data_IF_838657900145
#
_entry.id   IF_838657900145
#
_cell.length_a   1.000
_cell.length_b   1.000
_cell.length_c   1.000
_cell.angle_alpha   90.00
_cell.angle_beta   90.00
_cell.angle_gamma   90.00
#
_symmetry.space_group_name_H-M   'P 1'
#
loop_
_entity.id
_entity.type
_entity.pdbx_description
1 polymer ?
#
# COMPACT_ATOMS: atom_id res chain seq x y z
N UNK A 1 -22.17 21.17 -3.32
CA UNK A 1 -22.24 20.45 -4.78
C UNK A 1 -20.86 19.15 -4.86
N UNK A 2 -21.69 18.37 -4.46
CA UNK A 2 -20.25 17.27 -4.00
C UNK A 2 -20.36 15.62 -4.52
N UNK A 3 -20.41 15.61 -5.75
CA UNK A 3 -21.23 14.64 -5.68
C UNK A 3 -21.60 13.40 -6.96
N UNK A 4 -21.22 13.94 -7.89
CA UNK A 4 -20.82 12.94 -9.08
C UNK A 4 -19.92 12.15 -9.34
N UNK A 5 -19.02 11.65 -7.51
CA UNK A 5 -18.20 10.85 -8.03
C UNK A 5 -17.20 10.59 -7.20
N UNK A 6 -17.68 9.92 -6.36
CA UNK A 6 -16.74 9.07 -5.63
C UNK A 6 -16.22 8.13 -5.98
N UNK A 7 -16.75 7.35 -7.27
CA UNK A 7 -15.52 6.51 -8.11
C UNK A 7 -16.40 6.84 -9.51
N UNK A 8 -15.55 7.37 -10.52
CA UNK A 8 -15.98 7.98 -11.60
C UNK A 8 -15.92 6.38 -12.69
N UNK A 9 -15.54 5.78 -12.09
CA UNK A 9 -15.05 4.54 -13.14
C UNK A 9 -16.22 3.33 -13.19
N UNK A 10 -16.71 2.81 -14.39
CA UNK A 10 -17.24 1.50 -14.69
C UNK A 10 -16.23 0.60 -13.62
N UNK A 11 -18.07 -0.35 -12.64
CA UNK A 11 -17.64 -0.97 -12.11
C UNK A 11 -16.89 -2.65 -12.84
N UNK A 12 -16.92 -2.58 -14.42
CA UNK A 12 -16.06 -3.79 -14.58
C UNK A 12 -14.47 -3.32 -14.73
N UNK A 13 -14.39 -1.75 -15.00
CA UNK A 13 -13.09 -1.21 -14.99
C UNK A 13 -12.25 -1.48 -13.34
N UNK A 14 -13.34 -1.29 -12.55
CA UNK A 14 -12.41 -1.56 -11.14
C UNK A 14 -12.52 -2.52 -11.16
N UNK A 15 -13.71 -3.47 -11.25
CA UNK A 15 -13.14 -5.13 -11.03
C UNK A 15 -11.93 -5.68 -11.87
N UNK A 16 -11.39 -5.12 -12.91
CA UNK A 16 -10.32 -5.56 -13.52
C UNK A 16 -9.06 -5.17 -12.17
N UNK A 17 -8.59 -4.02 -12.17
CA UNK A 17 -7.84 -4.13 -10.59
C UNK A 17 -7.49 -4.95 -9.72
N UNK A 18 -8.61 -5.26 -9.11
CA UNK A 18 -8.69 -6.09 -8.02
C UNK A 18 -8.41 -8.05 -8.32
N UNK A 19 -8.98 -8.03 -9.57
CA UNK A 19 -8.90 -9.70 -9.87
C UNK A 19 -7.16 -10.33 -10.14
N UNK A 20 -6.83 -10.84 -9.41
CA UNK A 20 -5.47 -12.01 -9.30
C UNK A 20 -6.18 -12.99 -8.79
N UNK A 21 -7.08 -13.59 -9.12
CA UNK A 21 -7.45 -15.06 -8.52
C UNK A 21 -9.05 -15.29 -9.02
N UNK A 22 -9.56 -16.12 -9.56
CA UNK A 22 -11.01 -16.49 -9.45
C UNK A 22 -11.60 -17.20 -8.31
N UNK A 23 -10.66 -16.97 -7.25
CA UNK A 23 -11.21 -17.44 -5.91
C UNK A 23 -11.63 -15.93 -4.97
N UNK A 24 -11.09 -14.59 -5.49
CA UNK A 24 -11.69 -13.38 -4.76
C UNK A 24 -12.41 -12.52 -4.66
N UNK A 25 -13.20 -13.12 -6.12
CA UNK A 25 -14.39 -12.37 -6.45
C UNK A 25 -15.55 -11.56 -5.39
N UNK A 26 -15.22 -12.69 -4.01
CA UNK A 26 -16.47 -12.09 -3.10
C UNK A 26 -15.81 -10.97 -2.27
N UNK A 27 -14.44 -10.48 -2.16
CA UNK A 27 -14.26 -9.78 -1.30
C UNK A 27 -14.43 -8.54 -2.42
N UNK A 28 -13.95 -8.76 -3.84
CA UNK A 28 -14.38 -7.50 -4.90
C UNK A 28 -15.60 -6.78 -5.02
N UNK A 29 -16.50 -7.94 -4.84
CA UNK A 29 -18.05 -7.58 -4.96
C UNK A 29 -18.46 -7.01 -3.53
N UNK A 30 -17.36 -7.47 -2.53
CA UNK A 30 -18.43 -6.72 -0.91
C UNK A 30 -17.96 -5.26 -1.33
N UNK A 31 -16.62 -5.04 -1.65
CA UNK A 31 -15.77 -3.50 -1.85
C UNK A 31 -16.68 -2.54 -2.93
N UNK A 32 -16.90 -3.46 -4.12
CA UNK A 32 -18.35 -2.94 -4.81
C UNK A 32 -19.71 -2.49 -4.46
N UNK A 33 -19.91 -3.41 -3.52
CA UNK A 33 -21.19 -3.34 -3.04
C UNK A 33 -21.28 -2.21 -2.01
N UNK A 34 -20.10 -2.17 -1.12
CA UNK A 34 -20.24 -1.02 -0.48
C UNK A 34 -20.49 0.71 -1.12
N UNK A 35 -19.51 0.54 -1.81
CA UNK A 35 -19.62 1.96 -2.87
C UNK A 35 -20.65 1.98 -3.27
N UNK A 36 -21.14 1.01 -4.01
CA UNK A 36 -22.24 1.08 -4.62
C UNK A 36 -23.82 1.54 -3.68
N UNK A 37 -23.60 1.20 -2.93
CA UNK A 37 -24.75 1.23 -1.76
C UNK A 37 -24.37 2.98 -1.18
N UNK A 38 -23.11 3.49 -0.88
CA UNK A 38 -22.98 4.75 -0.65
C UNK A 38 -23.15 5.81 -1.68
N UNK A 39 -22.73 5.29 -2.97
CA UNK A 39 -23.72 6.30 -4.10
C UNK A 39 -24.78 6.55 -4.01
N UNK A 40 -25.72 5.12 -3.98
CA UNK A 40 -27.41 4.95 -3.75
C UNK A 40 -27.93 6.04 -2.87
N UNK A 41 -26.96 5.36 -1.80
CA UNK A 41 -27.95 6.05 -0.62
C UNK A 41 -27.23 7.77 -1.14
N UNK A 42 -26.68 8.39 -1.49
CA UNK A 42 -26.00 9.97 -1.97
C UNK A 42 -27.33 10.18 -3.24
N UNK A 43 -27.54 9.66 -3.72
CA UNK A 43 -28.42 10.41 -4.75
C UNK A 43 -30.05 10.19 -4.28
N UNK A 44 -29.93 9.42 -3.49
CA UNK A 44 -31.27 9.28 -2.53
C UNK A 44 -32.25 10.63 -1.61
N UNK A 45 -30.67 10.69 -1.00
CA UNK A 45 -30.83 12.20 -0.50
C UNK A 45 -30.47 14.04 -1.20
N UNK A 46 -30.14 13.67 -2.52
CA UNK A 46 -30.19 14.69 -3.34
C UNK A 46 -31.82 14.49 -3.96
N UNK A 47 -32.37 13.50 -3.68
CA UNK A 47 -33.68 13.47 -4.50
C UNK A 47 -34.87 14.26 -3.22
N UNK A 48 -34.59 14.21 -2.21
CA UNK A 48 -35.38 13.76 -0.95
C UNK A 48 -35.22 15.14 0.28
N UNK A 49 -34.02 16.08 0.01
CA UNK A 49 -33.90 16.78 0.82
C UNK A 49 -33.97 16.29 2.79
N UNK A 50 -33.23 15.30 2.84
CA UNK A 50 -33.47 14.01 4.26
C UNK A 50 -32.37 14.90 4.47
N UNK A 51 -32.41 15.35 6.57
CA UNK A 51 -31.63 15.12 7.25
C UNK A 51 -30.42 14.83 7.40
N UNK A 52 -29.72 15.52 8.08
CA UNK A 52 -28.03 16.08 8.44
C UNK A 52 -27.40 14.42 8.96
N UNK A 53 -28.40 13.85 9.43
CA UNK A 53 -27.81 12.33 9.63
C UNK A 53 -27.59 11.09 8.77
N UNK A 54 -28.37 11.27 7.72
CA UNK A 54 -28.14 10.82 6.49
C UNK A 54 -27.03 10.62 5.94
N UNK A 55 -26.28 12.41 5.88
CA UNK A 55 -25.52 12.48 4.79
C UNK A 55 -24.36 12.03 5.87
N UNK A 56 -24.57 12.20 7.08
CA UNK A 56 -23.25 11.86 8.03
C UNK A 56 -22.99 9.91 7.81
N UNK A 57 -24.12 9.04 7.71
CA UNK A 57 -23.94 7.52 6.99
C UNK A 57 -23.40 7.51 5.86
N UNK A 58 -23.57 8.40 4.82
CA UNK A 58 -23.32 8.48 3.48
C UNK A 58 -21.61 8.31 2.85
N UNK A 59 -21.12 9.87 4.07
CA UNK A 59 -19.88 10.53 4.22
C UNK A 59 -19.15 9.85 4.86
N UNK A 60 -19.20 8.27 5.48
CA UNK A 60 -18.34 7.81 5.70
C UNK A 60 -17.53 6.99 5.03
N UNK A 61 -17.51 6.90 3.49
CA UNK A 61 -16.77 6.58 2.59
C UNK A 61 -15.48 6.96 2.77
N UNK A 62 -15.72 8.23 2.77
CA UNK A 62 -14.05 9.30 3.34
C UNK A 62 -13.20 8.80 4.28
N UNK A 63 -13.80 8.03 4.97
CA UNK A 63 -12.72 7.14 6.08
C UNK A 63 -12.16 6.19 5.28
N UNK A 64 -12.79 5.46 4.26
CA UNK A 64 -12.62 4.50 3.97
C UNK A 64 -11.29 4.31 2.95
N UNK A 65 -9.91 3.41 3.38
CA UNK A 65 -8.78 3.79 2.92
C UNK A 65 -8.82 3.07 1.63
N UNK A 66 -9.51 1.73 1.29
CA UNK A 66 -9.50 1.43 0.09
C UNK A 66 -9.96 2.10 -1.16
N UNK A 67 -11.33 2.82 -0.89
CA UNK A 67 -11.74 3.56 -1.07
C UNK A 67 -10.78 4.78 -1.48
N UNK A 68 -9.79 5.45 -0.83
CA UNK A 68 -9.64 6.70 -0.80
C UNK A 68 -8.20 5.83 -2.46
N UNK A 69 -7.29 5.04 -1.89
CA UNK A 69 -6.56 4.19 -2.35
C UNK A 69 -7.04 3.84 -4.03
N UNK A 70 -8.27 3.43 -4.16
CA UNK A 70 -8.98 2.73 -5.54
C UNK A 70 -9.12 3.55 -6.26
N UNK A 71 -9.69 4.97 -6.30
CA UNK A 71 -10.29 6.47 -6.52
C UNK A 71 -9.13 7.24 -6.96
N UNK A 72 -8.52 7.13 -6.00
CA UNK A 72 -7.20 8.54 -6.28
C UNK A 72 -6.14 7.55 -7.43
N UNK A 73 -5.17 6.48 -7.06
CA UNK A 73 -4.76 5.82 -7.80
C UNK A 73 -5.05 5.58 -9.44
N UNK A 74 -6.44 5.19 -9.48
CA UNK A 74 -7.28 5.29 -11.03
C UNK A 74 -7.24 6.00 -11.53
N UNK A 75 -7.96 7.47 -10.94
CA UNK A 75 -7.71 8.61 -11.56
C UNK A 75 -6.26 8.82 -12.47
N UNK A 76 -5.26 8.41 -11.66
CA UNK A 76 -3.70 8.70 -12.43
C UNK A 76 -3.53 7.72 -12.93
N UNK A 77 -4.46 6.60 -12.87
CA UNK A 77 -3.41 5.56 -13.85
C UNK A 77 -4.51 5.62 -15.20
N UNK A 78 -5.84 6.27 -15.37
CA UNK A 78 -6.57 6.23 -15.93
C UNK A 78 -6.33 7.78 -17.31
N UNK A 79 -5.99 8.78 -16.19
CA UNK A 79 -5.46 9.49 -16.85
C UNK A 79 -5.19 9.87 -18.84
N UNK A 80 -5.31 10.53 -19.21
CA UNK A 80 -4.86 11.05 -21.02
C UNK A 80 -3.29 11.64 -20.22
N UNK A 81 -3.02 12.18 -19.26
CA UNK A 81 -1.62 12.53 -19.10
C UNK A 81 -1.02 11.24 -18.51
N UNK A 82 -1.62 10.25 -18.21
CA UNK A 82 -0.69 9.07 -17.40
C UNK A 82 0.83 8.80 -16.55
N UNK A 83 1.54 8.61 -18.26
CA UNK A 83 2.63 8.70 -18.06
C UNK A 83 3.67 9.76 -17.29
N UNK A 84 3.03 11.44 -17.56
CA UNK A 84 3.70 12.28 -16.82
C UNK A 84 3.15 12.42 -15.64
N UNK A 85 2.22 12.45 -15.20
CA UNK A 85 1.62 12.36 -13.96
C UNK A 85 2.17 11.01 -12.96
N UNK A 86 2.77 10.01 -13.28
CA UNK A 86 3.04 9.20 -12.61
C UNK A 86 4.92 9.54 -12.55
N UNK A 87 5.31 10.08 -13.70
CA UNK A 87 6.33 10.97 -13.68
C UNK A 87 6.99 11.98 -12.37
N UNK A 88 5.84 12.70 -12.85
CA UNK A 88 5.96 13.67 -11.61
C UNK A 88 5.70 13.19 -10.01
N UNK A 89 4.97 12.31 -9.90
CA UNK A 89 4.52 11.81 -8.55
C UNK A 89 5.94 11.05 -8.02
N UNK A 90 6.46 9.83 -9.37
CA UNK A 90 7.78 9.47 -8.24
C UNK A 90 9.34 10.45 -8.56
N UNK A 91 9.19 11.50 -9.31
CA UNK A 91 9.75 12.36 -8.83
C UNK A 91 9.87 13.25 -7.64
N UNK A 92 8.67 13.27 -7.27
CA UNK A 92 8.25 14.11 -5.93
C UNK A 92 8.82 12.90 -4.99
N UNK A 93 8.35 11.58 -5.19
CA UNK A 93 8.95 10.78 -4.16
C UNK A 93 10.00 10.38 -3.89
N UNK A 94 10.88 9.86 -4.99
CA UNK A 94 12.20 9.75 -5.27
C UNK A 94 13.30 10.71 -5.49
N UNK A 95 13.06 11.66 -6.17
CA UNK A 95 14.06 12.97 -6.94
C UNK A 95 13.89 12.84 -8.40
N UNK A 96 14.65 13.21 -8.95
CA UNK A 96 15.19 13.49 -10.41
C UNK A 96 15.19 12.20 -10.99
N UNK A 97 16.47 11.11 -10.25
CA UNK A 97 16.84 9.84 -10.87
C UNK A 97 16.33 8.80 -10.17
N UNK A 98 15.66 7.76 -10.54
CA UNK A 98 15.21 6.52 -10.14
C UNK A 98 16.40 6.11 -8.88
N UNK A 99 16.24 5.97 -7.41
CA UNK A 99 17.28 5.15 -6.71
C UNK A 99 16.95 2.96 -6.98
N UNK A 100 17.44 2.80 -8.50
CA UNK A 100 17.51 1.58 -9.11
C UNK A 100 18.83 1.65 -10.01
N UNK A 101 19.78 0.79 -9.89
CA UNK A 101 20.65 0.70 -10.84
C UNK A 101 20.36 0.20 -12.12
N UNK A 102 19.52 -0.40 -12.45
CA UNK A 102 18.74 -1.18 -13.60
C UNK A 102 18.16 -0.02 -14.55
N UNK A 103 17.86 1.57 -14.26
CA UNK A 103 17.29 2.83 -14.94
C UNK A 103 17.94 4.10 -14.76
N UNK A 104 18.29 4.70 -15.72
CA UNK A 104 18.96 6.28 -15.65
C UNK A 104 17.67 6.95 -15.66
N UNK A 105 16.34 6.82 -15.93
CA UNK A 105 15.44 7.99 -15.67
C UNK A 105 13.87 7.03 -15.50
N UNK A 106 13.14 7.71 -15.35
CA UNK A 106 11.72 7.46 -14.94
C UNK A 106 10.88 7.38 -15.94
N UNK A 107 11.56 7.61 -17.43
CA UNK A 107 10.86 7.19 -18.35
C UNK A 107 10.86 5.59 -18.65
N UNK A 108 12.36 5.22 -18.10
CA UNK A 108 12.67 4.08 -18.51
C UNK A 108 11.74 3.18 -17.65
N UNK A 109 11.38 3.22 -16.20
CA UNK A 109 10.59 2.50 -15.54
C UNK A 109 9.51 2.12 -16.08
N UNK A 110 8.89 3.93 -16.28
CA UNK A 110 7.73 3.56 -16.94
C UNK A 110 7.04 3.11 -18.42
N UNK A 111 7.93 2.88 -19.21
CA UNK A 111 7.54 2.32 -20.42
C UNK A 111 7.69 0.85 -20.68
N UNK A 112 6.52 0.58 -21.14
CA UNK A 112 6.18 -0.86 -21.52
C UNK A 112 4.58 -0.68 -21.07
N UNK A 113 3.89 -2.21 -20.47
CA UNK A 113 2.94 -2.47 -20.13
C UNK A 113 2.69 -2.32 -18.92
N UNK A 114 2.29 -0.89 -18.22
CA UNK A 114 1.64 -0.98 -17.02
C UNK A 114 0.36 -1.57 -16.58
N UNK A 115 0.80 -2.20 -15.16
CA UNK A 115 -0.79 -2.92 -14.46
C UNK A 115 -0.84 -1.89 -13.20
N UNK A 116 -2.08 -1.94 -12.40
CA UNK A 116 -2.20 -1.22 -11.44
C UNK A 116 -3.55 -2.50 -10.75
N UNK A 117 -2.76 -2.71 -9.23
CA UNK A 117 -3.43 -3.84 -9.05
C UNK A 117 -4.12 -3.41 -6.97
N UNK A 118 -4.61 -4.08 -7.00
CA UNK A 118 -5.22 -3.15 -5.47
C UNK A 118 -5.27 -4.57 -4.49
N UNK A 119 -4.30 -4.64 -3.54
CA UNK A 119 -4.87 -5.86 -2.94
C UNK A 119 -4.20 -7.05 -3.07
N UNK A 120 -3.15 -6.52 -3.79
CA UNK A 120 -2.57 -7.72 -4.25
C UNK A 120 -1.52 -8.73 -3.31
N UNK A 121 -1.72 -10.12 -3.46
CA UNK A 121 -1.47 -11.03 -1.79
C UNK A 121 0.41 -11.37 -2.87
N UNK A 122 1.16 -10.92 -2.25
CA UNK A 122 2.07 -11.28 -2.44
C UNK A 122 3.24 -12.37 -1.29
N UNK A 123 3.66 -12.60 -1.71
CA UNK A 123 3.79 -14.20 -0.64
C UNK A 123 5.27 -13.73 0.09
N UNK A 124 4.91 -14.07 1.65
CA UNK A 124 6.16 -13.78 2.43
C UNK A 124 7.54 -14.65 1.88
N UNK A 125 8.68 -13.63 1.98
CA UNK A 125 10.07 -14.61 1.47
C UNK A 125 10.15 -15.67 2.35
N UNK A 126 10.37 -16.74 1.38
CA UNK A 126 11.02 -17.94 2.19
C UNK A 126 12.29 -18.02 2.86
N UNK A 127 13.17 -16.68 2.52
CA UNK A 127 14.23 -16.46 3.67
C UNK A 127 13.98 -16.29 4.87
N UNK A 128 12.60 -15.63 5.29
CA UNK A 128 12.14 -14.68 6.38
C UNK A 128 11.51 -16.26 7.32
N UNK A 129 10.63 -16.57 6.27
CA UNK A 129 9.83 -17.98 7.43
C UNK A 129 10.79 -19.39 7.36
N UNK A 130 11.57 -19.49 7.05
CA UNK A 130 12.48 -20.37 7.51
C UNK A 130 13.34 -19.47 8.76
N UNK A 131 13.46 -18.40 8.52
CA UNK A 131 14.41 -18.26 10.28
C UNK A 131 13.58 -17.63 10.77
N UNK A 132 11.85 -17.35 10.65
CA UNK A 132 11.21 -17.22 11.41
C UNK A 132 10.93 -18.57 12.80
N UNK A 133 11.40 -20.08 11.90
CA UNK A 133 10.90 -21.05 12.36
C UNK A 133 12.17 -21.44 13.83
N UNK A 134 13.43 -20.73 13.14
CA UNK A 134 14.39 -21.25 14.29
C UNK A 134 14.45 -20.17 15.46
N UNK A 135 13.47 -19.06 14.78
CA UNK A 135 13.39 -18.35 16.17
C UNK A 135 12.15 -17.59 16.46
N UNK A 136 10.96 -18.63 16.15
CA UNK A 136 10.08 -17.97 16.83
C UNK A 136 9.19 -17.95 18.34
N UNK A 137 10.51 -18.48 19.49
CA UNK A 137 10.54 -18.79 21.08
C UNK A 137 10.85 -16.94 21.24
N UNK A 138 12.25 -16.43 20.61
CA UNK A 138 12.48 -15.41 20.92
C UNK A 138 11.21 -13.91 20.04
N UNK A 139 10.53 -14.67 19.28
CA UNK A 139 9.84 -13.55 18.36
C UNK A 139 8.26 -13.21 19.02
N UNK A 140 8.11 -14.37 20.33
CA UNK A 140 7.02 -14.37 20.77
C UNK A 140 6.78 -14.99 21.90
N UNK A 141 6.06 -13.84 23.05
CA UNK A 141 5.85 -14.62 24.07
C UNK A 141 4.69 -15.57 25.02
N UNK A 142 3.65 -15.11 24.11
CA UNK A 142 2.28 -15.84 24.41
C UNK A 142 2.27 -17.82 24.28
N UNK A 143 2.10 -18.37 25.13
CA UNK A 143 2.27 -19.82 25.14
C UNK A 143 1.48 -20.42 23.79
N UNK A 144 0.17 -19.89 23.98
CA UNK A 144 -1.03 -20.34 23.05
C UNK A 144 -0.77 -19.74 21.68
N UNK A 145 0.20 -18.55 21.22
CA UNK A 145 0.77 -18.20 20.12
C UNK A 145 1.71 -19.35 19.82
N UNK A 146 2.45 -19.32 20.69
CA UNK A 146 3.50 -19.87 20.36
C UNK A 146 3.12 -21.84 19.87
N UNK A 147 1.88 -22.22 20.88
CA UNK A 147 1.57 -23.77 20.34
C UNK A 147 0.94 -23.64 19.22
N UNK A 148 0.14 -22.79 18.72
CA UNK A 148 -0.28 -22.61 17.63
C UNK A 148 0.78 -22.91 15.94
N UNK A 149 1.90 -22.20 16.34
CA UNK A 149 2.80 -22.57 15.13
C UNK A 149 3.36 -23.85 15.41
N UNK A 150 2.93 -25.13 16.36
CA UNK A 150 3.25 -26.32 15.66
C UNK A 150 1.93 -27.10 15.25
N UNK A 151 2.01 -28.09 14.23
CA UNK A 151 0.70 -29.45 14.30
C UNK A 151 0.59 -30.15 15.53
N UNK A 152 -0.67 -30.99 15.02
CA UNK A 152 -0.66 -32.17 15.79
C UNK A 152 0.40 -33.43 16.25
N UNK A 153 1.74 -33.14 14.95
CA UNK A 153 3.09 -34.10 15.40
C UNK A 153 4.03 -33.66 15.96
N UNK A 154 3.76 -31.90 16.54
CA UNK A 154 4.57 -31.08 17.14
C UNK A 154 5.25 -30.38 16.25
N UNK A 155 5.75 -30.91 14.97
CA UNK A 155 6.33 -29.98 13.95
C UNK A 155 6.07 -28.32 13.46
N UNK A 156 7.34 -27.30 13.35
CA UNK A 156 6.53 -26.25 12.96
C UNK A 156 5.66 -26.69 11.69
N UNK A 157 4.50 -25.54 11.69
CA UNK A 157 3.96 -25.26 10.23
C UNK A 157 4.55 -25.05 9.48
N UNK A 158 4.10 -24.92 8.45
CA UNK A 158 5.08 -24.78 6.67
C UNK A 158 4.63 -23.14 6.36
N UNK A 159 3.26 -22.47 7.00
CA UNK A 159 3.77 -21.13 7.10
C UNK A 159 3.15 -20.83 8.31
N UNK A 160 3.89 -20.08 8.83
CA UNK A 160 4.27 -19.48 10.04
C UNK A 160 3.43 -17.30 9.56
N UNK A 161 3.90 -17.22 8.58
CA UNK A 161 3.10 -15.72 7.53
C UNK A 161 2.31 -15.78 6.73
N UNK A 162 1.55 -15.78 6.53
CA UNK A 162 0.60 -15.66 5.08
C UNK A 162 1.19 -14.70 3.73
N UNK A 163 0.60 -15.06 2.79
CA UNK A 163 0.92 -13.64 2.01
C UNK A 163 0.77 -12.36 2.63
N UNK A 164 1.74 -11.39 2.18
CA UNK A 164 1.15 -9.64 2.30
C UNK A 164 0.23 -9.40 1.77
N UNK A 165 -0.83 -8.74 2.45
CA UNK A 165 -1.86 -8.00 1.22
C UNK A 165 -1.07 -6.48 1.09
N UNK A 166 -0.97 -5.37 0.49
CA UNK A 166 -0.45 -4.76 -0.24
C UNK A 166 -1.61 -4.00 -0.71
N UNK A 167 -1.84 -2.41 -0.65
CA UNK A 167 -3.23 -1.64 -1.01
C UNK A 167 -3.03 -1.32 -1.84
N UNK A 168 -2.16 -0.98 -2.71
CA UNK A 168 -1.97 -1.20 -4.16
C UNK A 168 -0.28 -1.53 -5.02
N UNK A 169 -0.46 -2.11 -5.74
CA UNK A 169 0.86 -2.14 -6.61
C UNK A 169 1.04 -1.75 -7.90
N UNK A 170 1.75 -0.98 -8.68
CA UNK A 170 1.68 -0.37 -9.84
C UNK A 170 3.14 -1.26 -10.75
N UNK A 171 2.96 -1.92 -11.44
CA UNK A 171 4.01 -2.89 -12.32
C UNK A 171 3.88 -2.67 -13.63
N UNK A 172 5.45 -2.89 -13.86
CA UNK A 172 5.56 -2.70 -15.48
C UNK A 172 6.07 -4.39 -15.68
N UNK A 173 5.26 -4.80 -16.64
CA UNK A 173 5.46 -6.32 -16.49
C UNK A 173 6.61 -6.40 -18.05
N UNK A 174 6.60 -5.01 -18.75
CA UNK A 174 8.35 -5.47 -19.72
C UNK A 174 9.47 -5.39 -19.14
N UNK A 175 9.45 -4.78 -18.08
CA UNK A 175 10.62 -3.95 -17.14
C UNK A 175 11.14 -4.61 -16.00
N UNK A 176 10.04 -5.17 -15.33
CA UNK A 176 9.83 -5.77 -14.12
C UNK A 176 10.10 -4.16 -13.20
N UNK A 177 9.65 -3.35 -13.30
CA UNK A 177 9.91 -2.02 -12.46
C UNK A 177 8.28 -2.38 -11.78
N UNK A 178 8.38 -2.22 -10.24
CA UNK A 178 7.08 -2.11 -9.87
C UNK A 178 6.68 -1.16 -8.02
N UNK A 179 6.05 -0.48 -7.65
CA UNK A 179 6.09 0.35 -6.61
C UNK A 179 5.30 -0.31 -5.93
N UNK A 180 4.77 -0.66 -4.52
CA UNK A 180 4.13 -1.41 -3.59
C UNK A 180 4.23 -0.31 -2.87
N UNK A 181 3.09 -0.27 -2.75
CA UNK A 181 2.18 1.14 -2.02
C UNK A 181 0.93 0.24 -0.93
N UNK A 182 1.41 1.17 0.13
CA UNK A 182 1.34 1.33 1.78
C UNK A 182 0.11 2.17 2.11
N UNK A 183 -1.04 2.54 2.31
CA UNK A 183 -1.89 3.78 2.18
C UNK A 183 -2.67 3.58 3.34
N UNK A 184 -2.75 4.83 3.92
CA UNK A 184 -3.24 5.27 5.82
C UNK A 184 -4.43 6.58 5.09
N UNK A 185 -4.78 6.06 5.78
CA UNK A 185 -6.12 7.46 6.00
C UNK A 185 -6.15 7.66 7.58
N UNK A 186 -7.23 7.28 8.73
CA UNK A 186 -7.07 7.27 9.80
C UNK A 186 -6.53 6.37 10.45
N UNK A 187 -6.04 4.89 10.19
CA UNK A 187 -5.67 3.88 10.71
C UNK A 187 -3.80 3.75 11.10
N UNK A 188 -3.91 3.44 11.58
CA UNK A 188 -1.91 3.08 12.29
C UNK A 188 -1.65 2.09 11.58
N UNK A 189 -0.37 1.32 11.53
CA UNK A 189 -0.03 0.02 11.31
C UNK A 189 0.13 -1.10 12.20
N UNK A 190 -0.51 -2.15 11.41
CA UNK A 190 -0.26 -3.33 12.76
C UNK A 190 0.90 -3.41 13.14
N UNK A 191 1.35 -3.55 14.42
CA UNK A 191 2.60 -4.53 14.83
C UNK A 191 2.41 -5.93 15.41
N UNK A 192 1.09 -6.52 14.80
CA UNK A 192 0.77 -7.93 15.19
C UNK A 192 1.18 -8.62 13.19
N UNK A 193 1.66 -8.98 12.96
CA UNK A 193 2.32 -10.22 11.81
C UNK A 193 2.10 -11.50 12.74
N UNK A 194 0.92 -12.09 12.71
CA UNK A 194 0.21 -13.26 13.03
C UNK A 194 1.07 -14.31 14.34
N UNK A 195 2.77 -14.34 13.93
CA UNK A 195 3.11 -15.31 14.90
C UNK A 195 4.62 -14.45 15.35
N UNK A 196 5.17 -13.58 14.63
CA UNK A 196 6.21 -12.25 15.12
C UNK A 196 5.30 -10.92 15.56
N UNK A 197 5.85 -10.98 16.53
CA UNK A 197 5.60 -9.82 17.51
C UNK A 197 6.22 -8.32 17.81
N UNK A 198 7.28 -9.08 17.28
CA UNK A 198 8.30 -7.62 16.76
C UNK A 198 8.35 -7.31 14.90
N UNK A 199 7.47 -7.11 14.78
CA UNK A 199 7.74 -7.07 12.50
C UNK A 199 6.41 -6.26 12.66
N UNK A 200 6.68 -4.94 12.35
CA UNK A 200 5.44 -4.13 11.83
C UNK A 200 5.18 -4.39 10.49
N UNK A 201 3.87 -3.64 10.34
CA UNK A 201 3.75 -3.58 8.67
C UNK A 201 4.58 -2.81 7.53
N UNK A 202 5.14 -2.17 7.87
CA UNK A 202 6.63 -1.05 6.58
C UNK A 202 7.27 -2.41 6.12
N UNK A 203 8.27 -2.78 7.46
CA UNK A 203 8.86 -3.86 7.07
C UNK A 203 8.26 -5.06 6.71
N UNK A 204 7.49 -5.51 6.89
CA UNK A 204 7.25 -6.37 6.05
C UNK A 204 6.64 -6.16 4.80
N UNK A 205 6.33 -5.26 4.27
CA UNK A 205 6.16 -4.58 2.93
C UNK A 205 7.54 -4.75 2.23
N UNK A 206 8.59 -3.85 3.19
CA UNK A 206 9.86 -3.77 2.43
C UNK A 206 10.33 -4.97 2.40
N UNK A 207 10.64 -5.76 3.15
CA UNK A 207 10.59 -7.61 3.33
C UNK A 207 10.38 -7.95 1.88
N UNK A 208 9.01 -8.11 1.85
CA UNK A 208 7.94 -8.31 0.49
C UNK A 208 9.37 -7.68 -1.04
N UNK A 209 9.48 -6.72 -0.64
CA UNK A 209 9.72 -5.94 -1.84
C UNK A 209 11.10 -6.26 -2.18
N UNK A 210 12.00 -6.60 -1.59
CA UNK A 210 13.02 -7.26 -1.68
C UNK A 210 13.23 -8.68 -2.32
N UNK A 211 11.74 -9.33 -2.31
CA UNK A 211 11.62 -10.48 -2.47
C UNK A 211 11.19 -10.60 -3.76
N UNK A 212 10.96 -12.49 -4.07
CA UNK A 212 11.28 -12.71 -5.58
C UNK A 212 9.64 -13.33 -5.52
N UNK A 213 8.72 -12.66 -6.37
CA UNK A 213 7.52 -13.28 -7.64
C UNK A 213 7.40 -14.29 -7.93
N UNK A 214 8.32 -14.81 -8.27
CA UNK A 214 8.15 -16.03 -9.78
C UNK A 214 7.09 -17.00 -9.55
N UNK A 215 6.35 -17.27 -8.29
CA UNK A 215 5.62 -17.98 -8.29
C UNK A 215 4.03 -17.78 -8.11
N UNK A 216 4.12 -16.45 -8.61
CA UNK A 216 2.72 -15.91 -9.36
C UNK A 216 2.78 -16.37 -10.57
N UNK A 217 1.14 -16.28 -10.67
CA UNK A 217 0.78 -16.08 -12.19
C UNK A 217 1.09 -14.65 -12.66
N UNK A 218 1.31 -14.35 -14.33
CA UNK A 218 1.61 -13.55 -14.73
C UNK A 218 0.16 -12.18 -14.82
N UNK A 219 0.29 -11.10 -14.53
CA UNK A 219 1.92 -10.13 -15.01
C UNK A 219 2.44 -10.12 -13.03
N UNK A 220 2.03 -10.83 -12.31
CA UNK A 220 2.71 -10.67 -10.90
C UNK A 220 4.20 -11.22 -10.81
N UNK A 221 3.71 -12.40 -11.44
CA UNK A 221 5.25 -13.08 -11.63
C UNK A 221 6.64 -12.04 -12.63
N UNK A 222 5.77 -11.50 -13.07
CA UNK A 222 7.56 -10.47 -13.67
C UNK A 222 8.13 -9.69 -12.82
N UNK A 223 7.36 -9.05 -11.46
CA UNK A 223 8.25 -8.14 -10.72
C UNK A 223 9.46 -8.81 -10.38
N UNK A 224 10.55 -7.28 -10.46
CA UNK A 224 11.78 -7.64 -10.15
C UNK A 224 11.93 -7.24 -8.88
N UNK A 225 12.54 -7.93 -7.75
CA UNK A 225 13.15 -7.14 -6.36
C UNK A 225 13.81 -5.89 -6.48
N UNK A 226 14.61 -6.18 -7.07
CA UNK A 226 15.77 -5.10 -7.38
C UNK A 226 15.08 -3.66 -8.45
N UNK A 227 14.06 -4.14 -9.05
CA UNK A 227 13.62 -2.83 -9.34
C UNK A 227 12.15 -2.39 -9.07
N UNK A 228 12.04 -2.24 -7.65
CA UNK A 228 10.98 -2.35 -6.94
C UNK A 228 10.55 -1.31 -5.81
N UNK A 229 10.31 -0.48 -5.63
CA UNK A 229 10.33 0.60 -4.65
C UNK A 229 9.04 0.55 -3.56
N UNK A 230 8.88 0.84 -2.35
CA UNK A 230 8.21 0.98 -1.69
C UNK A 230 7.66 2.47 -0.94
N UNK A 231 6.15 2.92 -1.47
CA UNK A 231 5.75 4.42 -1.31
C UNK A 231 4.64 4.06 -0.23
N UNK A 232 5.08 4.96 1.21
CA UNK A 232 3.71 4.96 2.27
C UNK A 232 3.04 6.40 1.81
N UNK A 233 1.92 6.10 1.84
CA UNK A 233 1.04 7.11 1.08
C UNK A 233 -0.12 7.64 2.22
N UNK A 234 -0.17 8.96 2.75
CA UNK A 234 -1.16 8.86 3.95
C UNK A 234 -1.39 10.89 4.46
N UNK A 235 -2.46 10.99 4.92
CA UNK A 235 -2.73 12.43 4.89
C UNK A 235 -1.29 13.27 5.31
N UNK A 236 -1.30 14.80 5.02
CA UNK A 236 -0.24 15.42 5.41
C UNK A 236 -0.13 15.60 6.72
N UNK A 237 -1.28 16.30 7.39
CA UNK A 237 -1.39 16.17 8.65
C UNK A 237 -0.62 15.24 9.30
N UNK A 238 -0.26 14.13 8.68
CA UNK A 238 0.29 12.67 9.38
C UNK A 238 1.75 13.00 9.12
N UNK A 239 2.04 13.15 8.19
CA UNK A 239 3.59 13.55 7.66
C UNK A 239 4.08 14.83 8.37
N UNK A 240 3.71 15.52 8.88
CA UNK A 240 4.01 16.80 9.65
C UNK A 240 3.79 16.63 10.86
N UNK A 241 3.12 15.77 11.12
CA UNK A 241 2.94 15.60 12.61
C UNK A 241 3.41 13.70 13.07
N UNK A 242 4.85 13.50 12.32
CA UNK A 242 4.78 11.83 12.44
C UNK A 242 5.04 11.05 13.72
N UNK A 243 4.70 11.90 15.06
CA UNK A 243 5.15 11.33 16.42
C UNK A 243 3.86 10.56 16.46
N UNK A 244 2.59 11.23 16.00
CA UNK A 244 1.18 10.97 16.49
C UNK A 244 0.68 9.79 15.51
N UNK A 245 1.90 9.00 14.96
CA UNK A 245 1.36 8.06 14.31
C UNK A 245 2.66 6.84 14.44
N UNK A 246 2.43 5.77 14.27
CA UNK A 246 3.65 4.50 14.42
C UNK A 246 4.29 4.61 13.29
N UNK A 247 3.51 4.43 12.14
CA UNK A 247 4.34 4.26 10.79
C UNK A 247 5.36 5.65 10.56
N UNK A 248 4.69 7.02 11.10
CA UNK A 248 5.47 8.08 11.19
C UNK A 248 6.99 8.11 11.83
N UNK A 249 6.70 7.33 13.02
CA UNK A 249 8.39 6.90 13.74
C UNK A 249 8.86 6.03 12.73
N UNK A 250 7.80 5.19 13.07
CA UNK A 250 9.46 3.89 12.15
C UNK A 250 9.81 3.98 10.90
N UNK A 251 9.03 4.87 10.11
CA UNK A 251 9.39 5.21 8.94
C UNK A 251 10.63 6.30 9.21
N UNK A 252 10.47 7.43 9.76
CA UNK A 252 11.45 8.09 10.28
C UNK A 252 13.05 7.84 10.88
N UNK A 253 12.67 6.54 11.61
CA UNK A 253 13.67 5.77 12.24
C UNK A 253 14.55 5.43 11.04
N UNK A 254 13.71 4.20 9.63
CA UNK A 254 14.41 3.66 8.75
C UNK A 254 14.88 4.50 7.96
N UNK A 255 14.79 6.24 7.89
CA UNK A 255 15.41 7.15 6.50
C UNK A 255 16.50 7.91 7.53
N UNK A 256 16.43 7.79 8.84
CA UNK A 256 17.61 8.32 9.29
C UNK A 256 18.47 7.15 10.18
N UNK A 257 18.02 5.53 10.71
CA UNK A 257 19.22 4.84 11.16
C UNK A 257 18.95 3.60 10.70
N UNK A 258 19.74 3.39 9.34
CA UNK A 258 19.68 2.43 8.71
C UNK A 258 19.91 0.92 9.51
N UNK A 259 20.67 1.37 10.75
CA UNK A 259 20.83 -0.24 11.05
C UNK A 259 19.24 -0.50 11.38
N UNK A 260 18.30 -0.15 11.61
CA UNK A 260 17.00 -0.31 12.35
C UNK A 260 16.79 -0.91 11.40
N UNK A 261 16.79 -0.74 9.90
CA UNK A 261 16.51 -1.78 8.79
C UNK A 261 17.12 -3.21 8.83
N UNK A 262 18.53 -2.86 9.01
CA UNK A 262 19.24 -4.17 9.29
C UNK A 262 18.75 -5.40 10.41
N UNK A 263 18.11 -4.64 11.70
CA UNK A 263 18.15 -5.05 12.85
C UNK A 263 16.10 -5.81 12.52
N UNK A 264 15.77 -5.09 11.56
CA UNK A 264 14.10 -5.75 11.59
C UNK A 264 14.08 -6.83 10.18
N UNK A 265 15.46 -6.79 9.31
CA UNK A 265 15.60 -7.64 8.11
C UNK A 265 16.67 -8.57 8.63
N UNK A 266 16.96 -8.85 10.39
CA UNK A 266 17.91 -9.95 10.26
C UNK A 266 18.12 -11.13 9.54
N UNK A 267 17.09 -11.67 9.27
CA UNK A 267 17.13 -12.67 8.51
C UNK A 267 17.57 -12.63 6.92
N UNK A 268 18.47 -11.91 6.40
CA UNK A 268 18.75 -11.42 5.43
C UNK A 268 20.34 -10.99 5.17
N UNK A 269 20.90 -11.35 6.76
CA UNK A 269 22.20 -10.95 7.05
C UNK A 269 22.87 -9.61 5.97
N UNK A 270 22.03 -8.29 5.98
CA UNK A 270 22.09 -7.20 5.16
C UNK A 270 23.28 -6.53 5.90
N UNK A 271 24.03 -6.17 5.07
CA UNK A 271 25.40 -4.87 5.61
C UNK A 271 24.64 -3.65 5.70
N UNK A 272 25.09 -2.66 6.33
CA UNK A 272 25.13 -1.14 6.26
C UNK A 272 24.62 -0.51 5.05
N UNK A 273 25.68 -0.67 4.19
CA UNK A 273 25.51 0.13 2.73
C UNK A 273 24.06 -0.98 2.14
N UNK A 274 23.74 -1.93 2.23
CA UNK A 274 22.10 -2.61 1.54
C UNK A 274 21.19 -1.84 2.39
N UNK A 275 21.10 -1.70 3.33
CA UNK A 275 20.05 -1.12 4.26
C UNK A 275 20.01 0.43 3.93
N UNK A 276 20.99 1.30 3.86
CA UNK A 276 20.88 2.31 3.17
C UNK A 276 20.17 2.60 1.97
N UNK A 277 20.61 1.75 0.70
CA UNK A 277 20.30 1.53 -0.52
C UNK A 277 18.71 1.59 -0.27
N UNK A 278 18.30 0.37 0.63
CA UNK A 278 16.81 -0.15 0.75
C UNK A 278 16.12 1.24 1.27
N UNK A 279 17.22 2.26 2.15
CA UNK A 279 16.42 3.13 2.67
C UNK A 279 15.63 4.39 1.42
N UNK A 280 16.99 4.64 0.46
CA UNK A 280 16.65 5.23 -0.53
C UNK A 280 15.63 4.81 -1.65
N UNK A 281 15.15 3.75 -1.73
CA UNK A 281 14.29 3.08 -2.31
C UNK A 281 12.95 3.09 -1.51
N UNK A 282 13.04 3.74 -0.33
CA UNK A 282 11.23 3.61 0.42
C UNK A 282 10.86 5.32 0.24
N UNK A 283 10.02 6.00 0.12
CA UNK A 283 9.58 7.19 0.11
C UNK A 283 8.13 7.37 1.20
N UNK A 284 7.45 8.85 1.37
CA UNK A 284 6.52 8.54 1.68
C UNK A 284 5.65 10.23 1.53
N UNK A 285 4.71 10.06 0.42
CA UNK A 285 4.46 11.43 0.19
C UNK A 285 2.71 10.76 1.20
N UNK A 286 1.84 12.30 0.31
CA UNK A 286 0.67 12.94 0.90
C UNK A 286 -0.22 12.49 -0.44
N UNK A 287 -1.92 12.35 0.44
CA UNK A 287 -3.03 12.36 0.06
C UNK A 287 -3.10 13.94 -1.13
N UNK A 288 -2.91 14.85 -0.62
CA UNK A 288 -2.76 16.10 -0.88
C UNK A 288 -1.86 16.48 -2.60
N UNK A 289 -0.41 15.80 -1.68
CA UNK A 289 0.60 15.55 -3.12
C UNK A 289 -0.19 14.71 -4.26
N UNK A 290 -1.07 13.74 -4.29
CA UNK A 290 -1.36 13.24 -5.53
C UNK A 290 -2.44 14.23 -5.92
N UNK A 291 -3.47 15.02 -5.23
CA UNK A 291 -4.21 15.66 -5.66
C UNK A 291 -3.68 17.48 -6.56
N UNK A 292 -2.21 17.71 -6.01
CA UNK A 292 -1.72 18.88 -6.33
C UNK A 292 -0.75 18.51 -8.21
N UNK A 293 -0.76 16.93 -8.10
CA UNK A 293 -0.40 15.98 -9.47
C UNK A 293 -1.86 16.20 -10.48
N UNK A 294 -2.65 15.48 -9.81
CA UNK A 294 -3.96 15.81 -10.29
C UNK A 294 -5.29 16.25 -9.58
N UNK A 295 -6.02 17.32 -9.89
CA UNK A 295 -7.15 17.78 -9.12
C UNK A 295 -7.99 16.69 -8.92
N UNK A 296 -8.38 16.04 -9.60
CA UNK A 296 -9.46 14.72 -9.65
C UNK A 296 -8.79 14.08 -9.21
N UNK A 297 -8.02 13.95 -8.08
CA UNK A 297 -7.28 12.88 -6.73
C UNK A 297 -8.37 13.85 -5.84
N UNK A 298 -9.06 12.46 -4.72
CA UNK A 298 -8.61 13.16 -3.42
C UNK A 298 -9.73 14.24 -3.67
N UNK A 299 -10.92 14.40 -4.62
CA UNK A 299 -12.03 14.89 -4.43
C UNK A 299 -12.50 15.70 -2.82
N UNK A 300 -13.20 14.71 -2.23
CA UNK A 300 -13.56 15.07 -0.94
C UNK A 300 -12.32 16.12 0.10
N UNK A 301 -10.51 15.75 -0.83
CA UNK A 301 -10.23 16.93 -0.03
C UNK A 301 -10.49 18.38 -0.09
N UNK A 302 -10.52 19.24 0.93
CA UNK A 302 -10.67 20.56 1.05
C UNK A 302 -9.69 21.25 0.59
N UNK A 303 -9.20 22.18 -0.11
CA UNK A 303 -8.57 23.09 -0.31
C UNK A 303 -8.23 24.32 0.42
N UNK A 304 -9.11 24.16 1.21
CA UNK A 304 -9.84 25.47 2.11
C UNK A 304 -10.16 25.04 3.72
N UNK A 305 -8.87 24.12 4.33
CA UNK A 305 -8.76 24.27 5.63
C UNK A 305 -8.19 25.24 6.10
N UNK A 306 -8.28 26.41 5.88
CA UNK A 306 -8.32 27.76 7.16
C UNK A 306 -9.14 27.66 8.03
N UNK A 307 -8.83 26.57 8.49
CA UNK A 307 -9.42 26.26 10.33
C UNK A 307 -9.12 27.31 11.04
N UNK A 308 -8.46 28.60 10.55
CA UNK A 308 -7.84 29.41 11.22
C UNK A 308 -8.32 30.42 11.60
N UNK A 309 -9.54 30.82 11.05
CA UNK A 309 -10.65 31.82 11.45
C UNK A 309 -11.83 31.35 12.05
N UNK A 310 -12.23 30.68 12.90
CA UNK A 310 -13.06 31.01 13.31
C UNK A 310 -12.80 31.08 14.96
#
# INVERSE_FOLDING_TARGET
>A
MMHKTYLPFKEDTLKEHFVQSKKDLSNIEKHISKYKKSIENYGLFESNNELIEDIRKIRQIEKDETFWTASSLMTIFHSPSRDVELQKLLTLAFGEVPPLDNFSSWNECLKGQLHLFFEPNLPSPKVYLNWLKNNIVGRNFIPYILEKTRNKKGDYRLNLEGSTNVDALLLNSSNGFAIIIEAKVLSDISYQVSYDSMRNQIIRNVDVMLGDNKVLEEPLGKRIADNSLFLLLTPKLFQENPRTRLYGYTFNEYKTNFQSICDDLKHRELSLTDCKSISERMSWITWEDLKKINSDCCLWLNENTDLTNQ
#
